data_IF_775625870369
#
_entry.id   IF_775625870369
#
_cell.length_a   1.000
_cell.length_b   1.000
_cell.length_c   1.000
_cell.angle_alpha   90.00
_cell.angle_beta   90.00
_cell.angle_gamma   90.00
#
_symmetry.space_group_name_H-M   'P 1'
#
loop_
_entity.id
_entity.type
_entity.pdbx_description
1 polymer ?
#
# COMPACT_ATOMS: atom_id res chain seq x y z
N UNK A 1 -2.33 -26.08 -25.99
CA UNK A 1 -3.86 -26.43 -25.75
C UNK A 1 -3.73 -26.38 -24.22
N UNK A 2 -3.21 -26.96 -23.44
CA UNK A 2 -2.98 -27.22 -22.46
C UNK A 2 -2.84 -25.78 -21.38
N UNK A 3 -1.71 -24.78 -22.04
CA UNK A 3 -0.95 -23.61 -21.46
C UNK A 3 -2.02 -22.67 -21.51
N UNK A 4 -2.97 -22.77 -22.58
CA UNK A 4 -3.84 -22.04 -22.71
C UNK A 4 -5.55 -21.58 -21.55
N UNK A 5 -5.58 -22.52 -21.28
CA UNK A 5 -6.62 -23.30 -20.64
C UNK A 5 -5.91 -22.99 -18.92
N UNK A 6 -4.59 -23.02 -18.95
CA UNK A 6 -3.79 -23.28 -17.29
C UNK A 6 -4.08 -21.52 -17.40
N UNK A 7 -3.40 -20.35 -18.59
CA UNK A 7 -3.35 -19.39 -18.25
C UNK A 7 -4.88 -18.78 -17.83
N UNK A 8 -5.96 -19.06 -18.55
CA UNK A 8 -7.68 -18.81 -17.84
C UNK A 8 -7.53 -19.00 -16.45
N UNK A 9 -7.56 -20.17 -16.46
CA UNK A 9 -7.84 -20.58 -14.88
C UNK A 9 -6.95 -19.31 -13.94
N UNK A 10 -5.83 -19.18 -13.97
CA UNK A 10 -4.97 -18.41 -13.27
C UNK A 10 -5.30 -16.98 -13.33
N UNK A 11 -5.76 -16.10 -14.54
CA UNK A 11 -6.72 -14.90 -15.17
C UNK A 11 -7.98 -15.37 -13.80
N UNK A 12 -8.54 -15.88 -13.62
CA UNK A 12 -9.85 -16.28 -13.17
C UNK A 12 -10.07 -16.40 -12.00
N UNK A 13 -8.55 -17.04 -11.44
CA UNK A 13 -8.79 -17.27 -9.84
C UNK A 13 -8.03 -16.36 -9.28
N UNK A 14 -6.87 -15.23 -10.02
CA UNK A 14 -6.57 -14.15 -9.52
C UNK A 14 -8.18 -12.76 -9.23
N UNK A 15 -8.49 -13.21 -10.18
CA UNK A 15 -9.77 -11.98 -10.93
C UNK A 15 -10.87 -12.21 -9.20
N UNK A 16 -10.88 -14.06 -9.09
CA UNK A 16 -11.62 -14.37 -8.13
C UNK A 16 -11.46 -13.46 -6.61
N UNK A 17 -10.13 -13.83 -6.23
CA UNK A 17 -9.00 -13.88 -5.67
C UNK A 17 -9.22 -11.99 -4.97
N UNK A 18 -8.99 -10.97 -6.05
CA UNK A 18 -9.10 -9.67 -6.00
C UNK A 18 -10.34 -9.31 -5.55
N UNK A 19 -11.85 -10.30 -6.13
CA UNK A 19 -12.81 -9.42 -5.69
C UNK A 19 -13.39 -9.91 -4.58
N UNK A 20 -12.85 -11.68 -3.75
CA UNK A 20 -13.00 -11.88 -2.43
C UNK A 20 -12.74 -10.89 -1.43
N UNK A 21 -11.17 -10.16 -1.86
CA UNK A 21 -10.73 -9.22 -1.15
C UNK A 21 -11.71 -7.68 -1.07
N UNK A 22 -12.24 -7.73 -2.53
CA UNK A 22 -13.24 -6.45 -2.29
C UNK A 22 -14.07 -6.28 -1.83
N UNK A 23 -14.48 -6.79 -1.46
CA UNK A 23 -15.88 -7.94 -0.94
C UNK A 23 -15.71 -7.86 0.84
N UNK A 24 -14.76 -8.24 1.08
CA UNK A 24 -14.08 -8.42 2.23
C UNK A 24 -14.18 -6.82 2.72
N UNK A 25 -13.20 -5.96 2.23
CA UNK A 25 -13.35 -4.57 2.79
C UNK A 25 -14.07 -4.07 2.74
N UNK A 26 -15.19 -4.12 1.51
CA UNK A 26 -16.98 -3.59 1.45
C UNK A 26 -17.41 -3.36 3.03
N UNK A 27 -16.86 -4.72 3.49
CA UNK A 27 -17.61 -4.66 5.16
C UNK A 27 -16.69 -4.36 6.72
N UNK A 28 -15.60 -3.78 6.08
CA UNK A 28 -15.20 -3.39 7.03
C UNK A 28 -16.18 -1.90 7.42
N UNK A 29 -15.21 -1.88 9.37
CA UNK A 29 -16.59 -0.46 9.08
C UNK A 29 -15.51 0.41 9.49
N UNK A 30 -14.00 0.44 9.21
CA UNK A 30 -13.88 1.78 8.78
C UNK A 30 -12.62 1.43 8.09
N UNK A 31 -11.81 2.64 7.19
CA UNK A 31 -10.63 2.44 6.05
C UNK A 31 -9.64 3.41 6.76
N UNK A 32 -8.61 2.92 6.54
CA UNK A 32 -7.61 3.73 7.22
C UNK A 32 -7.21 4.83 6.07
N UNK A 33 -6.54 5.96 6.44
CA UNK A 33 -5.74 6.89 5.54
C UNK A 33 -4.29 5.94 5.43
N UNK A 34 -3.91 5.44 4.49
CA UNK A 34 -2.54 4.91 3.96
C UNK A 34 -1.64 5.32 3.31
N UNK A 35 -0.58 5.47 3.74
CA UNK A 35 0.72 6.23 3.33
C UNK A 35 1.96 4.82 2.88
N UNK A 36 2.03 4.81 1.35
CA UNK A 36 2.57 4.02 0.58
C UNK A 36 4.01 4.92 -0.32
N UNK A 37 4.71 3.99 0.53
CA UNK A 37 6.66 4.62 0.15
C UNK A 37 7.19 3.87 -0.59
N UNK A 38 7.50 3.91 -1.64
CA UNK A 38 8.42 3.55 -2.44
C UNK A 38 9.32 3.88 -2.37
N UNK A 39 9.91 5.00 -1.89
CA UNK A 39 11.27 5.19 -1.98
C UNK A 39 10.91 6.36 -0.72
N UNK A 40 12.80 6.49 -0.16
CA UNK A 40 12.63 7.72 1.20
C UNK A 40 13.23 9.09 1.24
N UNK A 41 14.10 8.61 0.45
CA UNK A 41 14.72 10.16 0.33
C UNK A 41 15.17 10.36 -0.86
N UNK A 42 14.12 11.13 -1.72
CA UNK A 42 12.89 12.02 -1.57
C UNK A 42 11.69 10.59 -1.45
N UNK A 43 10.82 11.58 -0.79
CA UNK A 43 9.99 10.63 -0.51
C UNK A 43 8.98 10.11 -1.73
N UNK A 44 9.11 9.12 -2.12
CA UNK A 44 8.14 8.91 -3.40
C UNK A 44 7.00 8.26 -3.29
N UNK A 45 5.71 8.62 -3.62
CA UNK A 45 4.16 7.83 -2.97
C UNK A 45 4.23 6.61 -4.16
N UNK A 46 3.15 6.25 -3.82
CA UNK A 46 2.71 4.84 -4.83
C UNK A 46 2.44 5.21 -5.97
N UNK A 47 2.54 3.94 -7.01
CA UNK A 47 2.23 4.34 -8.90
C UNK A 47 0.74 3.54 -8.60
N UNK A 48 0.06 3.45 -9.72
CA UNK A 48 -0.80 3.81 -9.79
C UNK A 48 -1.81 2.66 -9.66
N UNK A 49 -0.97 1.40 -9.71
CA UNK A 49 -1.82 -0.01 -9.57
C UNK A 49 -1.59 -0.45 -8.25
N UNK A 50 -0.42 0.61 -7.31
CA UNK A 50 -0.39 0.31 -5.88
C UNK A 50 -1.23 1.13 -5.27
N UNK A 51 -2.08 2.01 -5.32
CA UNK A 51 -2.93 2.68 -4.89
C UNK A 51 -4.27 2.17 -5.48
N UNK A 52 -4.36 1.64 -6.50
CA UNK A 52 -5.50 1.03 -6.91
C UNK A 52 -5.54 -0.34 -6.23
N UNK A 53 -4.73 -0.98 -5.58
CA UNK A 53 -5.00 -2.19 -4.94
C UNK A 53 -5.29 -1.47 -3.45
N UNK A 54 -4.67 -0.53 -2.55
CA UNK A 54 -4.78 -0.31 -1.58
C UNK A 54 -6.36 0.09 -1.59
N UNK A 55 -7.12 0.78 -2.46
CA UNK A 55 -8.35 0.80 -2.18
C UNK A 55 -9.28 -0.11 -2.69
N UNK A 56 -8.40 -1.35 -2.72
CA UNK A 56 -9.45 -2.97 -3.34
C UNK A 56 -9.26 -3.35 -1.65
N UNK A 57 -8.22 -3.27 -1.29
CA UNK A 57 -7.46 -4.22 0.22
C UNK A 57 -8.36 -3.20 0.85
N UNK A 58 -9.32 -2.43 1.18
CA UNK A 58 -10.22 -1.22 2.06
C UNK A 58 -9.38 -0.21 2.44
N UNK A 59 -8.62 0.34 2.48
CA UNK A 59 -7.62 1.71 2.24
C UNK A 59 -8.14 2.46 1.41
N UNK A 60 -7.55 3.99 1.87
CA UNK A 60 -7.42 5.21 1.08
C UNK A 60 -5.94 5.70 1.09
N UNK A 61 -5.72 5.56 -0.27
CA UNK A 61 -4.23 5.82 -0.45
C UNK A 61 -4.17 7.92 0.05
N UNK A 62 -3.23 8.00 0.99
CA UNK A 62 -3.08 9.42 1.06
C UNK A 62 -2.68 10.47 0.30
N UNK A 63 -1.96 9.78 -1.37
CA UNK A 63 -1.33 10.20 -2.03
C UNK A 63 -2.16 9.99 -3.85
N UNK A 64 -3.43 9.47 -3.49
CA UNK A 64 -3.72 9.02 -4.71
C UNK A 64 -3.78 10.15 -5.75
N UNK A 65 -4.03 11.27 -6.04
CA UNK A 65 -3.97 12.15 -6.93
C UNK A 65 -2.32 12.11 -7.19
N UNK A 66 -1.54 11.89 -6.93
CA UNK A 66 -0.03 11.29 -7.46
C UNK A 66 -0.06 10.13 -8.21
N UNK A 67 -0.76 9.13 -8.02
CA UNK A 67 -0.94 7.84 -8.48
C UNK A 67 -0.75 8.03 -9.91
N UNK A 68 -1.22 8.88 -10.84
CA UNK A 68 -1.72 8.86 -11.89
C UNK A 68 -0.27 9.16 -12.81
N UNK A 69 0.74 9.47 -11.75
CA UNK A 69 2.28 10.17 -12.52
C UNK A 69 2.81 8.65 -12.80
N UNK A 70 3.03 8.34 -14.28
CA UNK A 70 4.10 7.18 -14.33
C UNK A 70 5.17 6.71 -13.70
N UNK A 71 6.11 8.12 -13.82
CA UNK A 71 7.39 8.27 -13.16
C UNK A 71 7.59 8.26 -11.96
N UNK A 72 8.28 8.14 -11.25
CA UNK A 72 8.57 8.25 -9.54
C UNK A 72 9.30 9.90 -9.46
N UNK A 73 10.09 10.40 -9.61
CA UNK A 73 9.88 11.18 -10.00
C UNK A 73 8.87 12.73 -9.92
N UNK A 74 8.02 12.13 -10.58
CA UNK A 74 6.94 12.47 -10.52
C UNK A 74 5.49 12.76 -9.46
N UNK A 75 6.08 11.89 -8.64
CA UNK A 75 5.18 11.57 -7.53
C UNK A 75 6.15 11.67 -6.36
N UNK A 76 7.22 12.32 -6.64
CA UNK A 76 8.09 12.88 -4.90
C UNK A 76 7.40 13.97 -4.26
N UNK A 77 7.50 13.44 -3.09
CA UNK A 77 6.25 14.37 -2.48
C UNK A 77 7.26 15.58 -1.85
N UNK A 78 7.45 16.62 -2.53
CA UNK A 78 8.12 17.83 -2.23
C UNK A 78 8.31 18.30 -1.33
N UNK A 79 7.15 18.22 -0.08
CA UNK A 79 7.32 18.80 1.19
C UNK A 79 6.90 17.94 2.06
N UNK A 80 8.04 17.06 2.60
CA UNK A 80 7.47 16.10 3.64
C UNK A 80 6.75 15.91 4.43
N UNK A 81 6.53 17.36 4.83
CA UNK A 81 5.90 18.18 6.19
C UNK A 81 3.89 17.47 5.80
N UNK A 82 4.30 17.34 4.16
CA UNK A 82 2.68 17.06 4.00
C UNK A 82 1.92 15.76 4.11
N UNK A 83 2.89 14.45 4.35
CA UNK A 83 2.38 13.49 5.01
C UNK A 83 2.05 13.49 6.21
N UNK A 84 2.80 14.58 7.37
CA UNK A 84 2.16 14.71 9.00
C UNK A 84 0.93 14.92 8.44
N UNK A 85 0.40 15.88 7.75
CA UNK A 85 -0.17 16.74 7.41
C UNK A 85 -1.53 16.08 7.09
N UNK A 86 -1.99 15.22 6.04
CA UNK A 86 -2.97 14.02 6.23
C UNK A 86 -2.83 13.01 6.79
N UNK A 87 -2.15 12.80 7.91
CA UNK A 87 -2.13 12.18 8.96
C UNK A 87 -2.44 10.56 8.96
N UNK A 88 -1.45 9.62 8.59
CA UNK A 88 -2.21 8.68 8.22
C UNK A 88 -2.07 7.62 8.70
N UNK A 89 -3.13 6.81 8.93
CA UNK A 89 -3.33 5.74 10.11
C UNK A 89 -2.22 5.00 9.86
N UNK A 90 -1.92 4.41 8.59
CA UNK A 90 -1.22 3.42 8.27
C UNK A 90 0.15 3.42 7.52
N UNK A 91 1.47 3.01 7.94
CA UNK A 91 2.61 3.59 6.91
C UNK A 91 2.95 2.13 6.23
N UNK A 92 3.44 1.81 5.20
CA UNK A 92 3.65 0.66 4.45
C UNK A 92 5.15 1.69 3.84
N UNK A 93 6.38 0.91 4.14
CA UNK A 93 7.38 1.08 2.89
C UNK A 93 7.54 -0.05 2.13
N UNK A 94 7.91 -0.16 0.95
CA UNK A 94 8.51 -0.69 -0.21
C UNK A 94 9.69 -0.27 -0.88
N UNK A 95 10.56 -0.36 -0.22
CA UNK A 95 11.82 0.44 -0.45
C UNK A 95 12.61 -0.19 -1.33
N UNK A 96 12.43 -0.09 -2.95
CA UNK A 96 13.24 -0.77 -3.69
C UNK A 96 14.88 -0.65 -3.25
N UNK A 97 15.23 -2.40 -3.72
CA UNK A 97 16.88 -2.03 -3.15
C UNK A 97 17.39 -2.07 -1.59
N UNK A 98 16.51 -1.93 -0.73
CA UNK A 98 16.98 -1.62 0.92
C UNK A 98 15.57 -2.20 1.27
N UNK A 99 16.19 -2.34 2.72
CA UNK A 99 14.96 -3.06 3.48
C UNK A 99 14.24 -1.70 4.58
N UNK A 100 13.40 -1.41 4.60
CA UNK A 100 12.17 -0.81 4.83
C UNK A 100 12.81 -0.56 6.75
N UNK A 101 13.42 0.09 7.43
CA UNK A 101 13.44 0.35 8.80
C UNK A 101 12.43 1.42 9.53
N UNK A 102 11.68 1.14 10.16
CA UNK A 102 10.50 1.82 10.50
C UNK A 102 10.79 2.35 11.76
N UNK A 103 12.09 2.18 12.02
CA UNK A 103 12.65 3.11 13.42
C UNK A 103 13.02 4.35 12.72
N UNK A 104 13.45 4.44 11.95
CA UNK A 104 13.72 5.76 10.43
C UNK A 104 12.59 6.75 10.63
N UNK A 105 12.04 6.07 10.07
CA UNK A 105 10.29 6.68 9.39
C UNK A 105 10.10 6.96 10.92
N UNK A 106 10.15 6.48 11.94
CA UNK A 106 9.30 7.20 13.17
C UNK A 106 10.53 8.12 13.62
N UNK A 107 11.47 7.95 14.02
CA UNK A 107 12.07 9.23 14.32
C UNK A 107 12.58 10.30 12.80
N UNK A 108 11.47 10.67 11.79
CA UNK A 108 11.36 12.15 10.75
C UNK A 108 10.67 13.03 11.97
N UNK A 109 11.71 13.92 11.45
CA UNK A 109 10.78 15.20 12.37
C UNK A 109 9.14 15.38 12.10
N UNK A 110 8.62 15.29 13.49
CA UNK A 110 7.07 16.12 13.22
C UNK A 110 6.48 14.35 13.11
N UNK A 111 6.99 13.14 13.04
CA UNK A 111 6.50 12.25 13.04
C UNK A 111 5.60 11.66 13.97
N UNK A 112 6.32 12.20 15.47
CA UNK A 112 5.78 11.72 16.04
C UNK A 112 4.54 11.71 16.82
N UNK A 113 3.04 12.61 15.46
CA UNK A 113 2.31 13.34 15.31
C UNK A 113 1.56 12.30 14.76
N UNK A 114 2.26 11.32 14.11
CA UNK A 114 1.46 11.06 12.88
C UNK A 114 1.03 9.67 13.64
N UNK A 115 -0.61 8.85 13.23
CA UNK A 115 -1.07 8.37 13.93
C UNK A 115 -0.62 6.97 14.11
N UNK A 116 -0.42 6.97 12.80
CA UNK A 116 0.52 5.51 12.30
C UNK A 116 1.94 5.35 13.24
N UNK A 117 2.49 5.91 13.67
CA UNK A 117 3.86 5.94 14.31
C UNK A 117 3.26 6.14 15.67
N UNK A 118 2.14 6.55 16.42
CA UNK A 118 1.73 6.52 17.70
C UNK A 118 1.12 5.14 18.35
N UNK A 119 0.57 4.61 17.14
CA UNK A 119 -0.19 3.28 17.49
C UNK A 119 0.71 1.95 16.65
N UNK A 120 2.24 2.41 16.49
CA UNK A 120 3.20 1.39 15.46
C UNK A 120 2.55 0.74 14.23
N UNK A 121 2.10 1.58 13.57
CA UNK A 121 1.39 0.66 12.12
C UNK A 121 2.34 1.25 11.26
N UNK A 122 3.39 0.78 11.08
CA UNK A 122 4.69 0.82 10.23
C UNK A 122 4.99 -0.55 9.70
N UNK A 123 4.81 -0.83 8.34
CA UNK A 123 5.26 -2.11 7.59
C UNK A 123 6.05 -2.16 6.56
N UNK A 124 6.47 -3.64 6.24
CA UNK A 124 6.58 -3.52 5.30
C UNK A 124 6.51 -4.46 4.13
N UNK A 125 5.72 -4.45 3.06
CA UNK A 125 5.70 -4.96 1.79
C UNK A 125 6.85 -5.08 0.81
N UNK A 126 7.53 -6.22 0.24
CA UNK A 126 8.73 -6.39 -0.35
C UNK A 126 8.27 -5.77 -2.00
N UNK A 127 9.34 -5.39 -2.15
CA UNK A 127 8.99 -4.45 -3.60
C UNK A 127 9.03 -5.44 -4.50
N UNK A 128 9.24 -6.87 -4.43
CA UNK A 128 9.46 -8.03 -5.53
C UNK A 128 7.89 -8.56 -5.60
N UNK A 129 7.21 -8.06 -3.81
CA UNK A 129 6.01 -8.45 -3.90
C UNK A 129 4.47 -8.15 -4.44
N UNK A 130 5.08 -6.49 -4.74
CA UNK A 130 4.07 -5.02 -4.63
C UNK A 130 4.72 -4.23 -6.06
N UNK A 131 5.88 -3.98 -6.25
CA UNK A 131 5.88 -3.12 -7.12
C UNK A 131 6.74 -3.09 -8.52
N UNK A 132 6.70 -4.88 -8.34
CA UNK A 132 7.08 -5.49 -9.87
C UNK A 132 5.65 -5.81 -10.69
N UNK A 133 5.70 -5.49 -12.02
CA UNK A 133 4.36 -5.75 -12.66
C UNK A 133 4.23 -7.05 -12.98
N UNK A 134 2.88 -7.68 -12.81
CA UNK A 134 3.09 -9.11 -12.50
C UNK A 134 1.81 -9.48 -11.82
N UNK A 135 1.80 -11.05 -11.65
CA UNK A 135 0.81 -11.46 -10.53
C UNK A 135 0.96 -11.49 -9.51
N UNK A 136 2.63 -11.62 -9.26
CA UNK A 136 2.61 -11.40 -7.52
C UNK A 136 1.92 -10.14 -6.83
N UNK A 137 1.71 -8.74 -7.62
CA UNK A 137 1.12 -7.65 -7.08
C UNK A 137 -0.12 -7.88 -6.84
N UNK A 138 -1.13 -9.01 -7.57
CA UNK A 138 -2.48 -8.99 -7.57
C UNK A 138 -2.48 -10.57 -6.76
N UNK A 139 -2.02 -10.68 -5.93
CA UNK A 139 -1.96 -12.09 -5.37
C UNK A 139 -1.41 -11.93 -3.86
N UNK A 140 -0.02 -12.09 -4.05
CA UNK A 140 0.67 -11.62 -2.43
C UNK A 140 0.67 -10.35 -2.12
N UNK A 141 1.35 -9.21 -2.68
CA UNK A 141 1.19 -8.12 -2.65
C UNK A 141 -0.38 -7.69 -2.21
N UNK A 142 -1.51 -7.47 -3.10
CA UNK A 142 -2.82 -7.39 -2.37
C UNK A 142 -3.23 -7.86 -1.14
N UNK A 143 -2.82 -9.39 -0.49
CA UNK A 143 -3.24 -10.28 0.15
C UNK A 143 -2.69 -9.88 1.31
N UNK A 144 -1.32 -9.30 1.40
CA UNK A 144 -0.76 -8.30 2.56
C UNK A 144 -0.97 -7.15 3.26
N UNK A 145 -1.14 -6.62 1.59
CA UNK A 145 -2.52 -4.61 1.97
C UNK A 145 -3.82 -5.33 2.58
N UNK A 146 -4.47 -5.73 2.04
CA UNK A 146 -5.59 -6.30 2.81
C UNK A 146 -5.29 -7.04 4.64
N UNK A 147 -4.54 -7.51 4.26
CA UNK A 147 -3.90 -8.49 6.26
C UNK A 147 -4.21 -7.26 7.12
N UNK A 148 -2.73 -6.20 6.61
CA UNK A 148 -2.55 -5.44 7.37
C UNK A 148 -3.87 -3.80 7.55
N UNK A 149 -4.35 -3.46 6.50
CA UNK A 149 -5.44 -3.02 6.37
C UNK A 149 -6.64 -3.66 7.47
N UNK A 150 -7.39 -4.51 7.30
CA UNK A 150 -7.71 -5.37 7.74
C UNK A 150 -7.78 -5.49 9.91
N UNK A 151 -6.52 -5.54 9.70
CA UNK A 151 -5.90 -5.29 11.16
C UNK A 151 -6.28 -4.58 12.12
N UNK A 152 -6.18 -3.30 11.16
CA UNK A 152 -5.92 -2.26 11.69
C UNK A 152 -7.24 -1.88 11.88
N UNK A 153 -8.73 -2.00 10.51
CA UNK A 153 -9.75 -2.27 10.80
C UNK A 153 -10.74 -2.31 12.53
N UNK A 154 -10.33 -3.60 12.32
CA UNK A 154 -10.74 -4.68 13.49
C UNK A 154 -10.39 -3.55 14.45
N UNK A 155 -9.30 -3.27 14.99
CA UNK A 155 -8.87 -2.18 16.09
C UNK A 155 -9.66 -1.45 16.31
N UNK A 156 -10.06 -0.63 15.32
CA UNK A 156 -10.44 0.93 15.39
C UNK A 156 -12.00 0.70 14.89
N UNK A 157 -13.07 -0.13 14.38
CA UNK A 157 -13.87 -0.22 13.79
C UNK A 157 -15.07 -0.59 15.27
#
# INVERSE_FOLDING_TARGET
VGQAEQGLRRIEAMRAGLQAIEAAASRMPRRPRVYFEEWDEPPISAIRWVSELVGIAGGDDCFAELASEPLGKNRIIADPSEIVRRCPDIVIGSWCGKKFRPEKVAARPGWQEVPAVRDGQLFEIKSADILQPGPAALTDGVAQLHRIIQAWSKRHG
#
